data_IF_984759371086
#
_entry.id   IF_984759371086
#
_cell.length_a   1.000
_cell.length_b   1.000
_cell.length_c   1.000
_cell.angle_alpha   90.00
_cell.angle_beta   90.00
_cell.angle_gamma   90.00
#
_symmetry.space_group_name_H-M   'P 1'
#
loop_
_entity.id
_entity.type
_entity.pdbx_description
1 polymer ?
#
# COMPACT_ATOMS: atom_id res chain seq x y z
N UNK A 1 -11.00 12.17 -64.37
CA UNK A 1 -9.88 11.49 -63.88
C UNK A 1 -8.67 12.01 -62.89
N UNK A 2 -8.83 13.28 -62.74
CA UNK A 2 -8.13 13.98 -61.72
C UNK A 2 -8.73 13.50 -60.37
N UNK A 3 -9.68 14.12 -60.23
CA UNK A 3 -10.89 14.12 -59.25
C UNK A 3 -11.02 12.89 -58.41
N UNK A 4 -10.96 11.43 -58.69
CA UNK A 4 -11.25 10.39 -58.33
C UNK A 4 -9.68 9.73 -57.32
N UNK A 5 -8.78 10.49 -58.10
CA UNK A 5 -7.31 10.13 -57.33
C UNK A 5 -7.18 10.93 -56.45
N UNK A 6 -7.55 12.01 -55.95
CA UNK A 6 -7.13 12.23 -54.44
C UNK A 6 -8.16 12.27 -53.48
N UNK A 7 -9.19 11.46 -54.04
CA UNK A 7 -10.16 11.02 -52.94
C UNK A 7 -9.98 10.05 -51.98
N UNK A 8 -9.11 8.97 -53.08
CA UNK A 8 -8.10 7.82 -52.88
C UNK A 8 -6.96 7.89 -51.78
N UNK A 9 -6.44 9.28 -52.07
CA UNK A 9 -5.03 9.50 -51.36
C UNK A 9 -5.63 10.15 -50.15
N UNK A 10 -6.47 10.85 -49.98
CA UNK A 10 -7.07 11.48 -48.81
C UNK A 10 -7.89 9.93 -47.86
N UNK A 11 -8.31 9.49 -48.27
CA UNK A 11 -8.90 7.60 -47.42
C UNK A 11 -7.68 6.89 -46.93
N UNK A 12 -6.63 6.76 -47.71
CA UNK A 12 -5.57 6.09 -47.61
C UNK A 12 -4.99 7.00 -46.43
N UNK A 13 -4.20 8.26 -46.17
CA UNK A 13 -3.74 8.93 -45.05
C UNK A 13 -4.61 9.09 -43.52
N UNK A 14 -5.96 8.75 -44.20
CA UNK A 14 -7.27 8.85 -42.42
C UNK A 14 -7.25 7.00 -41.81
N UNK A 15 -7.23 6.24 -42.83
CA UNK A 15 -6.67 4.59 -42.14
C UNK A 15 -5.05 4.90 -41.69
N UNK A 16 -4.29 5.24 -42.10
CA UNK A 16 -2.89 5.64 -41.34
C UNK A 16 -2.53 6.22 -40.09
N UNK A 17 -3.80 6.94 -40.07
CA UNK A 17 -3.78 7.42 -38.58
C UNK A 17 -4.79 6.97 -37.36
N UNK A 18 -4.97 5.15 -37.85
CA UNK A 18 -5.69 4.07 -36.81
C UNK A 18 -4.46 3.97 -35.96
N UNK A 19 -4.02 4.77 -35.03
CA UNK A 19 -2.94 4.20 -34.08
C UNK A 19 -3.18 3.06 -33.55
N UNK A 20 -2.14 2.22 -34.25
CA UNK A 20 -2.39 0.61 -33.20
C UNK A 20 -2.44 1.11 -31.65
N UNK A 21 -3.53 1.12 -31.28
CA UNK A 21 -3.04 0.88 -29.28
C UNK A 21 -2.94 -0.25 -29.15
N UNK A 22 -1.23 -0.08 -29.04
CA UNK A 22 -0.45 -1.31 -28.26
C UNK A 22 -1.44 -2.09 -27.04
N UNK A 23 -1.42 -3.31 -27.97
CA UNK A 23 -2.08 -4.41 -27.29
C UNK A 23 -0.97 -4.40 -25.75
N UNK A 24 -1.85 -4.85 -24.44
CA UNK A 24 -1.14 -5.09 -23.22
C UNK A 24 -0.10 -6.38 -23.84
N UNK A 25 0.60 -6.86 -23.26
CA UNK A 25 1.58 -7.75 -23.43
C UNK A 25 1.18 -9.14 -22.59
N UNK A 26 0.53 -8.81 -21.33
CA UNK A 26 -0.25 -9.61 -20.62
C UNK A 26 -1.95 -9.83 -20.61
N UNK A 27 -2.67 -10.55 -20.70
CA UNK A 27 -3.98 -10.20 -20.60
C UNK A 27 -4.22 -10.46 -19.19
N UNK A 28 -3.78 -11.26 -18.38
CA UNK A 28 -3.97 -11.18 -17.13
C UNK A 28 -2.73 -10.84 -16.14
N UNK A 29 -3.26 -9.71 -14.75
CA UNK A 29 -1.97 -9.70 -13.98
C UNK A 29 -2.41 -10.16 -12.53
N UNK A 30 -1.40 -10.99 -12.17
CA UNK A 30 -1.53 -11.01 -10.74
C UNK A 30 -0.60 -10.29 -10.03
N UNK A 31 -1.52 -9.52 -8.71
CA UNK A 31 -1.02 -7.90 -8.02
C UNK A 31 -1.19 -8.95 -6.84
N UNK A 32 0.30 -9.07 -6.11
CA UNK A 32 -0.09 -9.23 -4.24
C UNK A 32 -0.23 -8.10 -3.56
N UNK A 33 -1.26 -7.87 -2.99
CA UNK A 33 -1.58 -6.64 -2.14
C UNK A 33 -1.11 -7.41 -0.70
N UNK A 34 -0.62 -6.41 0.30
CA UNK A 34 0.55 -6.68 1.30
C UNK A 34 -0.05 -7.33 2.96
N UNK A 35 -1.10 -7.11 2.74
CA UNK A 35 -2.42 -8.02 3.50
C UNK A 35 -3.20 -8.92 2.88
N UNK A 36 -4.48 -8.83 4.05
CA UNK A 36 -5.41 -9.60 3.54
C UNK A 36 -6.24 -8.26 2.54
N UNK A 37 -7.39 -9.24 1.68
CA UNK A 37 -8.33 -8.30 0.81
C UNK A 37 -8.87 -7.23 2.05
N UNK A 38 -8.76 -6.16 1.36
CA UNK A 38 -9.73 -4.79 3.29
C UNK A 38 -10.18 -3.78 2.38
N UNK A 39 -10.68 -2.46 3.24
CA UNK A 39 -10.32 -1.24 2.75
C UNK A 39 -9.12 -0.63 1.84
N UNK A 40 -8.21 -0.92 3.04
CA UNK A 40 -6.56 -0.86 2.25
C UNK A 40 -6.56 -1.29 0.91
N UNK A 41 -7.62 -2.14 -0.09
CA UNK A 41 -7.02 -2.23 -1.27
C UNK A 41 -7.93 -2.16 -2.61
N UNK A 42 -9.09 -1.05 -1.50
CA UNK A 42 -10.41 -1.28 -2.02
C UNK A 42 -10.14 -0.38 -3.63
N UNK A 43 -8.87 -0.04 -4.30
CA UNK A 43 -8.69 0.96 -5.17
C UNK A 43 -8.71 0.14 -5.97
N UNK A 44 -7.87 -0.97 -5.95
CA UNK A 44 -7.83 -2.50 -7.20
C UNK A 44 -9.53 -3.13 -7.28
N UNK A 45 -10.27 -2.88 -6.17
CA UNK A 45 -11.19 -4.03 -6.44
C UNK A 45 -12.12 -2.55 -6.95
N UNK A 46 -12.71 -1.54 -6.79
CA UNK A 46 -13.30 -0.67 -7.24
C UNK A 46 -12.71 -0.62 -9.21
N UNK A 47 -11.21 -0.46 -9.44
CA UNK A 47 -11.10 -0.31 -10.51
C UNK A 47 -11.31 -1.47 -11.38
N UNK A 48 -12.09 -3.14 -10.45
CA UNK A 48 -11.99 -4.09 -11.45
C UNK A 48 -13.32 -3.61 -11.82
N UNK A 49 -14.50 -3.39 -10.71
CA UNK A 49 -15.40 -3.36 -10.76
C UNK A 49 -16.25 -2.21 -11.52
N UNK A 50 -15.45 -1.29 -11.93
CA UNK A 50 -15.65 -0.13 -12.66
C UNK A 50 -15.24 -0.26 -14.00
N UNK A 51 -14.39 -1.68 -14.61
CA UNK A 51 -14.19 -2.07 -15.79
C UNK A 51 -12.99 -0.80 -16.08
N UNK A 52 -12.33 -0.71 -15.08
CA UNK A 52 -11.29 0.32 -15.51
C UNK A 52 -10.04 -0.50 -16.13
N UNK A 53 -9.61 -1.61 -15.94
CA UNK A 53 -8.68 -2.84 -16.02
C UNK A 53 -9.15 -3.29 -17.79
N UNK A 54 -10.20 -3.68 -17.48
CA UNK A 54 -10.82 -4.53 -18.73
C UNK A 54 -10.94 -3.51 -19.86
N UNK A 55 -11.10 -2.16 -19.94
CA UNK A 55 -11.37 -1.19 -20.39
C UNK A 55 -9.99 -1.01 -21.48
N UNK A 56 -9.01 -1.25 -20.73
CA UNK A 56 -7.54 -1.02 -21.42
C UNK A 56 -6.67 -2.45 -21.47
N UNK A 57 -7.99 -3.66 -21.83
CA UNK A 57 -7.42 -4.95 -22.81
C UNK A 57 -6.63 -6.09 -21.56
N UNK A 58 -7.00 -6.02 -20.24
CA UNK A 58 -6.67 -7.12 -19.11
C UNK A 58 -7.05 -6.83 -17.94
N UNK A 59 -7.14 -8.20 -17.63
CA UNK A 59 -7.97 -8.72 -16.27
C UNK A 59 -6.62 -8.66 -15.25
N UNK A 60 -7.19 -8.20 -13.88
CA UNK A 60 -6.48 -8.22 -12.70
C UNK A 60 -6.89 -9.31 -11.52
N UNK A 61 -6.17 -9.90 -10.81
CA UNK A 61 -6.27 -11.05 -10.46
C UNK A 61 -5.39 -10.39 -8.62
N UNK A 62 -5.99 -10.20 -7.86
CA UNK A 62 -6.04 -9.62 -6.47
C UNK A 62 -5.84 -10.63 -5.51
N UNK A 63 -4.22 -10.90 -5.18
CA UNK A 63 -4.34 -11.64 -3.85
C UNK A 63 -3.47 -11.07 -2.58
N UNK A 64 -4.03 -11.26 -1.49
CA UNK A 64 -3.40 -10.55 -0.28
C UNK A 64 -2.84 -12.29 0.34
N UNK A 65 -1.30 -10.98 0.58
CA UNK A 65 0.20 -11.83 1.32
C UNK A 65 0.63 -11.11 2.03
N UNK A 66 0.22 -11.67 3.15
CA UNK A 66 0.63 -11.11 4.65
C UNK A 66 1.89 -11.24 4.63
N UNK A 67 2.29 -9.71 4.78
CA UNK A 67 3.69 -9.10 4.99
C UNK A 67 4.67 -8.95 4.25
N UNK A 68 5.57 -8.25 3.78
CA UNK A 68 6.48 -7.32 2.79
C UNK A 68 7.34 -8.32 2.35
N UNK A 69 8.13 -9.39 2.99
CA UNK A 69 8.73 -10.40 2.71
C UNK A 69 8.25 -11.44 1.95
N UNK A 70 7.05 -12.02 2.89
CA UNK A 70 6.21 -12.87 1.78
C UNK A 70 5.74 -12.33 0.41
N UNK A 71 5.54 -11.05 0.29
CA UNK A 71 5.11 -10.23 -0.74
C UNK A 71 6.23 -10.59 -1.73
N UNK A 72 7.47 -10.17 -1.54
CA UNK A 72 9.34 -10.39 -2.35
C UNK A 72 8.89 -11.64 -2.55
N UNK A 73 8.94 -12.64 -1.84
CA UNK A 73 9.20 -13.74 -1.70
C UNK A 73 8.29 -14.27 -3.08
N UNK A 74 7.05 -13.99 -3.40
CA UNK A 74 6.39 -14.25 -4.25
C UNK A 74 6.42 -13.30 -5.78
N UNK A 75 6.77 -12.25 -5.45
CA UNK A 75 7.38 -11.18 -6.42
C UNK A 75 8.62 -11.85 -7.28
N UNK A 76 9.82 -12.55 -6.13
CA UNK A 76 10.99 -13.05 -6.78
C UNK A 76 10.47 -14.59 -7.59
N UNK A 77 9.70 -15.27 -6.89
CA UNK A 77 9.25 -17.02 -6.96
C UNK A 77 8.56 -16.52 -8.96
N UNK A 78 7.51 -15.66 -8.92
CA UNK A 78 6.57 -15.15 -10.19
C UNK A 78 5.35 -15.34 -10.27
N UNK A 79 5.29 -16.04 -9.13
CA UNK A 79 3.62 -16.27 -7.88
C UNK A 79 2.44 -15.03 -8.51
N UNK A 80 3.17 -13.89 -8.74
CA UNK A 80 2.84 -12.66 -8.47
C UNK A 80 3.36 -11.91 -9.74
N UNK A 81 2.65 -11.30 -10.48
CA UNK A 81 3.24 -10.29 -11.50
C UNK A 81 4.17 -8.78 -10.83
N UNK A 82 3.13 -8.47 -10.13
CA UNK A 82 3.60 -7.21 -9.25
C UNK A 82 2.90 -7.35 -7.91
N UNK A 83 4.05 -6.97 -6.94
CA UNK A 83 3.82 -7.06 -5.45
C UNK A 83 3.18 -5.72 -4.97
N UNK A 84 3.10 -5.55 -3.26
CA UNK A 84 3.33 -4.26 -2.52
C UNK A 84 4.06 -4.20 -1.53
N UNK A 85 5.58 -4.39 -1.48
CA UNK A 85 6.22 -4.48 -0.21
C UNK A 85 6.29 -3.04 -0.04
N UNK A 86 6.57 -3.10 1.54
CA UNK A 86 7.57 -1.65 1.97
C UNK A 86 8.37 -1.21 1.48
N UNK A 87 8.87 0.13 1.03
CA UNK A 87 9.84 0.72 0.72
C UNK A 87 11.15 0.35 0.96
N UNK A 88 11.44 0.04 2.50
CA UNK A 88 12.65 -0.50 3.54
C UNK A 88 12.37 -1.62 3.30
N UNK A 89 11.85 -2.62 3.17
CA UNK A 89 12.15 -4.22 2.97
C UNK A 89 12.66 -4.52 1.52
N UNK A 90 12.29 -3.43 0.48
CA UNK A 90 12.42 -3.69 -1.10
C UNK A 90 14.02 -3.00 -0.78
N UNK A 91 13.98 -1.77 0.15
CA UNK A 91 15.69 -1.54 0.56
C UNK A 91 16.74 -2.60 0.54
N UNK A 92 16.28 -3.03 1.53
CA UNK A 92 17.14 -4.40 2.31
C UNK A 92 17.00 -5.52 0.76
N UNK A 93 15.89 -5.65 0.59
CA UNK A 93 16.41 -7.07 -0.31
C UNK A 93 17.22 -6.69 -1.60
N UNK A 94 16.89 -5.20 -2.12
CA UNK A 94 17.79 -4.79 -3.07
C UNK A 94 19.17 -4.88 -2.74
N UNK A 95 19.55 -4.78 -1.87
CA UNK A 95 20.92 -4.68 -1.63
C UNK A 95 21.30 -6.22 -0.81
N UNK A 96 20.44 -6.92 -0.95
CA UNK A 96 21.12 -8.64 -0.93
C UNK A 96 21.00 -8.97 -2.70
N UNK A 97 20.92 -7.84 -3.70
CA UNK A 97 21.08 -8.60 -4.86
C UNK A 97 19.48 -8.73 -5.73
N UNK A 98 18.38 -8.47 -4.77
CA UNK A 98 16.97 -8.84 -5.69
C UNK A 98 16.36 -7.26 -6.57
N UNK A 99 16.43 -7.76 -7.89
CA UNK A 99 16.24 -6.54 -8.97
C UNK A 99 15.14 -5.81 -8.95
N UNK A 100 14.64 -5.39 -8.52
CA UNK A 100 13.02 -4.74 -8.09
C UNK A 100 13.20 -3.33 -8.08
N UNK A 101 11.95 -2.68 -8.00
CA UNK A 101 11.68 -1.54 -8.67
C UNK A 101 10.30 -1.06 -8.43
N UNK A 102 9.99 0.06 -7.01
CA UNK A 102 8.57 0.59 -6.99
C UNK A 102 8.61 1.26 -8.36
N UNK A 103 6.86 1.22 -8.47
CA UNK A 103 6.66 2.16 -9.57
C UNK A 103 5.43 2.78 -9.24
N UNK A 104 4.85 2.98 -8.16
CA UNK A 104 3.71 3.84 -7.46
C UNK A 104 4.10 3.53 -6.09
N UNK A 105 3.95 4.15 -5.09
CA UNK A 105 4.18 4.51 -4.19
C UNK A 105 2.35 4.71 -3.58
N UNK A 106 1.71 4.42 -3.31
CA UNK A 106 0.35 4.55 -2.86
C UNK A 106 -0.26 4.80 -1.23
N UNK A 107 1.09 4.35 -0.23
CA UNK A 107 1.05 4.72 0.97
C UNK A 107 2.25 5.64 0.93
N UNK A 108 2.47 6.72 1.14
CA UNK A 108 3.58 7.50 0.87
C UNK A 108 4.14 7.74 2.45
N UNK A 109 2.89 7.50 3.65
CA UNK A 109 3.69 7.79 5.28
C UNK A 109 3.07 6.24 6.00
N UNK A 110 3.68 6.18 6.99
CA UNK A 110 3.10 4.77 7.46
C UNK A 110 1.38 5.04 8.52
N UNK A 111 0.36 4.14 8.72
CA UNK A 111 -0.73 4.01 8.84
C UNK A 111 -0.92 3.43 10.31
N UNK A 112 0.21 3.49 10.71
CA UNK A 112 -0.04 2.66 12.38
C UNK A 112 0.19 3.24 13.53
N UNK A 113 0.08 2.04 14.43
CA UNK A 113 0.28 2.83 16.00
C UNK A 113 0.08 2.05 17.26
N UNK A 114 0.36 2.52 18.10
CA UNK A 114 -0.05 1.13 19.28
C UNK A 114 -1.41 2.00 20.41
N UNK A 115 -2.41 1.09 20.08
CA UNK A 115 -3.73 1.26 20.90
C UNK A 115 -3.61 0.67 22.16
N UNK A 116 -4.53 1.13 22.99
CA UNK A 116 -3.93 0.66 24.18
C UNK A 116 -5.41 1.10 25.31
N UNK A 117 -5.70 0.34 26.35
CA UNK A 117 -7.11 0.32 27.07
C UNK A 117 -6.37 1.41 27.80
N UNK A 118 -7.82 2.64 27.99
CA UNK A 118 -8.00 3.93 28.49
C UNK A 118 -8.23 3.19 30.34
N UNK A 119 -7.61 4.08 31.15
CA UNK A 119 -7.76 3.63 32.47
C UNK A 119 -6.81 2.52 33.07
N UNK A 120 -5.51 2.15 32.02
CA UNK A 120 -4.38 1.35 32.43
C UNK A 120 -3.25 2.25 33.15
N UNK A 121 -3.50 3.29 33.37
CA UNK A 121 -2.44 3.87 33.23
C UNK A 121 -1.36 4.72 32.43
N UNK A 122 -1.68 4.29 31.05
CA UNK A 122 -1.22 4.98 29.71
C UNK A 122 -1.56 6.31 29.53
N UNK A 123 -1.07 7.05 29.56
CA UNK A 123 -1.36 8.61 29.04
C UNK A 123 -0.16 9.28 27.82
N UNK A 124 0.49 8.75 27.81
CA UNK A 124 1.85 9.19 26.74
C UNK A 124 2.71 7.69 26.50
N UNK A 125 3.62 7.80 25.36
CA UNK A 125 4.26 6.38 25.23
C UNK A 125 5.06 6.22 26.07
N UNK A 126 5.67 6.85 26.65
CA UNK A 126 6.49 6.87 27.69
C UNK A 126 5.83 5.58 29.39
N UNK A 127 4.66 5.72 29.11
CA UNK A 127 3.77 4.61 30.17
C UNK A 127 4.00 3.75 29.60
N UNK A 128 4.13 3.37 28.13
CA UNK A 128 4.33 1.78 28.00
C UNK A 128 5.41 0.84 28.52
N UNK A 129 6.50 1.58 29.13
CA UNK A 129 8.08 0.68 29.89
C UNK A 129 6.78 0.41 31.03
N UNK A 130 7.57 -0.64 31.29
CA UNK A 130 6.83 -2.04 32.22
C UNK A 130 5.41 -2.84 31.69
N UNK A 131 4.29 -2.62 30.52
CA UNK A 131 3.38 -3.14 30.42
C UNK A 131 3.76 -3.83 29.26
N UNK A 132 2.55 -4.45 28.87
CA UNK A 132 2.20 -5.82 28.13
C UNK A 132 2.25 -5.06 26.23
N UNK A 133 2.90 -5.16 25.42
CA UNK A 133 2.53 -5.01 24.22
C UNK A 133 2.16 -6.41 23.17
N UNK A 134 1.28 -6.35 22.50
CA UNK A 134 1.08 -7.50 21.52
C UNK A 134 1.17 -7.11 20.18
N UNK A 135 2.24 -7.55 19.13
CA UNK A 135 2.51 -7.20 18.30
C UNK A 135 2.59 -8.30 17.13
N UNK A 136 2.18 -8.07 15.89
CA UNK A 136 2.60 -8.98 14.79
C UNK A 136 3.93 -9.39 14.34
N UNK A 137 4.10 -10.64 14.37
CA UNK A 137 5.64 -10.42 14.07
C UNK A 137 5.98 -10.83 12.22
N UNK A 138 6.93 -9.72 12.05
CA UNK A 138 7.32 -9.02 11.12
C UNK A 138 6.50 -8.69 10.45
N UNK A 139 5.54 -7.75 11.27
CA UNK A 139 4.18 -6.45 10.50
C UNK A 139 5.38 -5.09 10.41
N UNK A 140 4.73 -4.44 9.90
CA UNK A 140 5.35 -2.93 9.53
C UNK A 140 5.47 -2.23 10.89
N UNK A 141 3.96 -2.67 11.90
CA UNK A 141 4.42 -2.11 13.43
C UNK A 141 5.08 -2.75 14.06
N UNK A 142 6.22 -3.72 13.76
CA UNK A 142 6.80 -4.55 14.70
C UNK A 142 7.92 -3.82 14.46
N UNK A 143 8.50 -3.89 13.06
CA UNK A 143 9.23 -2.96 12.32
C UNK A 143 9.83 -1.42 12.62
N UNK A 144 8.70 -0.86 12.75
CA UNK A 144 8.84 0.64 13.25
C UNK A 144 8.72 0.91 14.80
N UNK A 145 8.63 0.04 15.40
CA UNK A 145 8.42 0.17 16.80
C UNK A 145 9.72 0.57 17.42
N UNK A 146 11.17 0.11 16.82
CA UNK A 146 12.39 0.92 17.66
C UNK A 146 12.34 2.60 17.19
N UNK A 147 12.11 2.47 16.22
CA UNK A 147 11.50 4.36 15.66
C UNK A 147 10.85 4.86 16.48
N UNK A 148 9.04 4.15 16.48
CA UNK A 148 8.22 4.94 17.67
C UNK A 148 9.03 5.41 19.02
N UNK A 149 9.38 3.94 19.64
CA UNK A 149 9.77 4.25 21.10
C UNK A 149 10.98 5.66 20.99
N UNK A 150 12.07 5.25 20.02
CA UNK A 150 13.21 6.32 20.09
C UNK A 150 12.81 7.97 20.13
N UNK A 151 12.16 8.22 18.96
CA UNK A 151 11.21 9.57 19.13
C UNK A 151 10.83 9.75 19.89
N UNK A 152 9.75 8.93 21.01
CA UNK A 152 9.46 9.39 21.78
C UNK A 152 9.89 8.94 23.39
N UNK A 153 11.30 8.75 23.15
CA UNK A 153 11.89 8.52 24.32
C UNK A 153 11.64 7.14 25.33
N UNK A 154 11.17 6.36 24.90
CA UNK A 154 10.84 5.14 25.09
C UNK A 154 11.74 4.17 24.87
N UNK A 155 11.97 3.28 26.26
CA UNK A 155 13.28 1.99 26.25
C UNK A 155 11.95 0.86 25.49
N UNK A 156 12.37 0.43 24.50
CA UNK A 156 11.83 -0.80 23.92
C UNK A 156 12.00 -2.18 25.31
N UNK A 157 13.46 -2.21 25.42
CA UNK A 157 13.71 -3.36 26.25
C UNK A 157 12.91 -3.29 27.65
N UNK A 158 12.31 -1.95 28.12
CA UNK A 158 11.45 -2.17 29.47
C UNK A 158 10.19 -2.33 28.79
N UNK A 159 9.90 -2.61 27.07
CA UNK A 159 8.19 -3.03 27.12
C UNK A 159 8.44 -4.51 27.03
N UNK A 160 7.06 -4.90 27.91
CA UNK A 160 6.93 -6.68 27.64
C UNK A 160 6.28 -7.02 26.11
N UNK A 161 7.30 -6.57 25.57
CA UNK A 161 6.71 -7.49 23.78
C UNK A 161 6.52 -8.51 23.91
N UNK A 162 5.29 -9.26 23.03
CA UNK A 162 4.51 -10.68 22.83
C UNK A 162 4.33 -10.43 21.27
N UNK A 163 4.90 -11.36 20.51
CA UNK A 163 4.94 -11.78 19.63
C UNK A 163 3.69 -12.61 19.18
N UNK A 164 2.41 -12.31 18.16
CA UNK A 164 1.11 -13.32 18.26
C UNK A 164 0.58 -12.98 16.83
N UNK A 165 0.24 -13.80 16.58
CA UNK A 165 -0.35 -14.27 15.22
C UNK A 165 -1.92 -12.58 14.90
N UNK A 166 -2.13 -12.41 14.04
CA UNK A 166 -2.98 -11.48 14.06
C UNK A 166 -4.62 -11.49 14.80
N UNK A 167 -4.78 -12.76 14.35
CA UNK A 167 -6.02 -13.23 15.15
C UNK A 167 -6.44 -13.44 16.64
N UNK A 168 -4.61 -13.74 17.37
CA UNK A 168 -5.10 -14.27 18.09
C UNK A 168 -4.53 -13.05 19.13
N UNK A 169 -4.30 -11.49 18.51
CA UNK A 169 -3.47 -10.79 18.90
C UNK A 169 -5.00 -9.63 19.63
N UNK A 170 -5.56 -9.32 18.43
CA UNK A 170 -6.98 -9.01 18.49
C UNK A 170 -8.08 -9.32 19.87
N UNK A 171 -7.84 -11.18 19.72
CA UNK A 171 -8.43 -11.55 20.86
C UNK A 171 -8.23 -11.39 22.71
N UNK A 172 -6.38 -11.77 22.37
CA UNK A 172 -6.03 -11.08 23.86
C UNK A 172 -6.19 -9.83 24.04
N UNK A 173 -6.07 -9.02 22.84
CA UNK A 173 -6.26 -7.17 23.89
C UNK A 173 -7.45 -7.24 24.20
N UNK A 174 -8.80 -7.38 23.37
CA UNK A 174 -9.61 -7.14 23.83
C UNK A 174 -10.36 -7.60 25.18
N UNK A 175 -10.05 -8.83 25.70
CA UNK A 175 -9.85 -9.91 26.27
C UNK A 175 -9.01 -9.08 27.59
N UNK A 176 -8.64 -8.31 27.37
CA UNK A 176 -7.49 -7.48 28.02
C UNK A 176 -5.85 -8.72 29.10
N UNK A 177 -5.92 -9.19 28.06
CA UNK A 177 -4.64 -9.69 28.62
C UNK A 177 -3.43 -8.98 28.18
N UNK A 178 -3.61 -8.13 27.12
CA UNK A 178 -2.66 -7.17 26.73
C UNK A 178 -3.12 -5.66 27.32
N UNK A 179 -2.11 -4.67 27.75
CA UNK A 179 -2.49 -3.75 27.56
C UNK A 179 -2.08 -2.73 26.84
N UNK A 180 -1.65 -2.79 25.78
CA UNK A 180 -1.50 -2.33 24.14
C UNK A 180 -1.31 -3.32 23.46
N UNK A 181 -1.62 -2.82 22.33
CA UNK A 181 -1.02 -3.80 21.09
C UNK A 181 -0.99 -2.57 19.85
N UNK A 182 -0.14 -2.76 18.76
CA UNK A 182 0.27 -2.24 17.94
C UNK A 182 -0.80 -2.64 16.51
N UNK A 183 -1.26 -1.68 15.90
CA UNK A 183 -2.22 -1.97 14.42
C UNK A 183 -2.32 -0.60 13.64
N UNK A 184 -2.85 -1.24 12.82
CA UNK A 184 -3.42 0.06 11.64
C UNK A 184 -4.51 0.75 12.15
N UNK A 185 -4.02 1.72 12.42
CA UNK A 185 -4.59 3.18 12.77
C UNK A 185 -5.96 3.48 12.48
N UNK A 186 -6.41 2.88 11.11
CA UNK A 186 -7.81 3.11 10.29
C UNK A 186 -8.89 1.95 11.01
N UNK A 187 -8.87 1.13 11.79
CA UNK A 187 -9.16 0.30 12.83
C UNK A 187 -9.87 0.93 13.64
N UNK A 188 -9.06 1.63 14.19
CA UNK A 188 -9.29 2.59 15.64
C UNK A 188 -11.00 2.94 15.73
N UNK A 189 -11.49 3.55 14.59
CA UNK A 189 -12.87 4.14 14.93
C UNK A 189 -13.86 2.95 14.92
N UNK A 190 -13.62 1.47 14.09
CA UNK A 190 -14.06 0.36 14.51
C UNK A 190 -13.93 0.23 15.80
N UNK A 191 -12.68 0.19 16.31
CA UNK A 191 -12.80 -0.39 17.92
C UNK A 191 -13.65 0.57 18.74
N UNK A 192 -13.61 1.39 18.62
CA UNK A 192 -14.36 2.78 19.46
C UNK A 192 -16.09 2.64 19.36
N UNK A 193 -16.65 2.11 18.12
CA UNK A 193 -18.04 1.90 17.51
C UNK A 193 -18.28 0.04 18.10
N UNK A 194 -17.38 -0.35 18.45
CA UNK A 194 -17.97 -2.10 19.24
C UNK A 194 -17.93 -1.72 20.74
N UNK A 195 -17.50 -0.61 21.21
CA UNK A 195 -18.05 -0.55 22.42
C UNK A 195 -16.21 -0.23 23.16
N UNK A 196 -15.39 -0.21 22.58
CA UNK A 196 -14.27 -0.66 23.42
C UNK A 196 -13.36 0.56 24.06
N UNK A 197 -13.14 1.08 25.37
CA UNK A 197 -12.49 1.92 25.95
C UNK A 197 -10.96 1.97 25.68
N UNK A 198 -10.78 2.64 24.75
CA UNK A 198 -9.32 2.06 23.76
C UNK A 198 -8.94 4.14 23.72
N UNK A 199 -7.40 3.98 23.72
CA UNK A 199 -6.99 5.45 22.70
C UNK A 199 -6.01 5.12 22.02
N UNK A 200 -4.82 6.00 21.21
CA UNK A 200 -4.26 5.55 20.80
C UNK A 200 -2.62 6.37 20.62
N UNK A 201 -1.72 5.97 20.28
CA UNK A 201 -0.32 6.89 19.75
C UNK A 201 -0.25 6.26 18.16
N UNK A 202 -0.38 7.55 17.23
CA UNK A 202 -0.33 7.47 16.07
C UNK A 202 1.44 6.93 16.17
N UNK A 203 1.84 6.74 14.65
CA UNK A 203 3.48 6.77 14.50
C UNK A 203 3.27 7.69 13.50
N UNK A 204 4.64 8.71 13.71
CA UNK A 204 5.13 9.54 12.64
C UNK A 204 4.67 9.40 11.64
N UNK A 205 4.99 10.50 10.20
CA UNK A 205 5.60 10.32 9.35
C UNK A 205 7.02 10.76 9.69
N UNK A 206 7.72 9.64 9.63
CA UNK A 206 9.15 9.60 9.50
C UNK A 206 10.03 9.90 8.46
N UNK A 207 8.72 10.46 7.19
CA UNK A 207 9.70 10.89 5.76
C UNK A 207 10.37 10.22 4.97
N UNK A 208 9.56 8.52 5.51
CA UNK A 208 10.10 7.32 4.74
C UNK A 208 8.80 7.06 3.41
N UNK A 209 9.58 6.56 2.48
CA UNK A 209 8.11 5.64 1.84
C UNK A 209 7.26 4.38 2.46
N UNK A 210 6.39 4.00 2.27
CA UNK A 210 5.62 2.62 3.20
C UNK A 210 5.47 2.07 2.05
N UNK A 211 4.22 2.15 1.53
CA UNK A 211 3.92 0.61 0.72
C UNK A 211 3.75 1.26 -0.79
N UNK A 212 4.08 0.56 -1.92
CA UNK A 212 3.91 1.20 -3.22
C UNK A 212 4.16 -0.48 -3.95
N UNK A 213 3.54 0.12 -4.96
CA UNK A 213 3.25 -1.34 -5.98
C UNK A 213 5.09 -1.48 -6.70
N UNK A 214 4.88 -2.87 -6.84
CA UNK A 214 7.09 -3.08 -7.00
C UNK A 214 6.48 -4.12 -8.22
N UNK A 215 7.90 -4.26 -8.67
CA UNK A 215 7.67 -5.11 -10.12
C UNK A 215 9.26 -5.89 -10.15
N UNK A 216 9.34 -6.83 -10.47
CA UNK A 216 11.14 -7.21 -11.32
C UNK A 216 10.98 -6.28 -12.19
N UNK A 217 13.22 -5.63 -12.37
CA UNK A 217 12.94 -5.44 -13.38
C UNK A 217 12.70 -6.18 -14.95
N UNK A 218 12.88 -7.57 -14.95
CA UNK A 218 12.36 -8.13 -15.95
C UNK A 218 11.03 -8.08 -16.23
N UNK A 219 10.03 -8.32 -15.80
CA UNK A 219 8.92 -8.02 -16.08
C UNK A 219 8.51 -6.53 -16.43
N UNK A 220 9.15 -5.62 -15.66
CA UNK A 220 9.23 -4.36 -16.12
C UNK A 220 9.49 -4.19 -17.33
N UNK A 221 10.65 -4.08 -18.05
CA UNK A 221 10.93 -4.67 -19.38
C UNK A 221 10.29 -5.10 -20.20
N UNK A 222 9.76 -6.33 -19.80
CA UNK A 222 9.08 -7.02 -20.73
C UNK A 222 7.70 -6.66 -21.02
N UNK A 223 7.05 -5.74 -20.56
CA UNK A 223 5.58 -5.86 -20.10
C UNK A 223 5.30 -3.86 -19.80
N UNK A 224 6.16 -3.69 -20.72
CA UNK A 224 6.06 -1.69 -19.48
C UNK A 224 4.51 -1.12 -20.51
N UNK A 225 3.73 -1.99 -21.69
CA UNK A 225 2.11 -1.10 -21.94
C UNK A 225 1.64 -1.94 -20.93
N UNK A 226 1.04 -3.12 -20.38
CA UNK A 226 0.60 -3.44 -19.64
C UNK A 226 0.75 -3.09 -17.86
N UNK A 227 2.07 -3.11 -17.65
CA UNK A 227 2.46 -2.16 -16.35
C UNK A 227 2.03 -0.65 -16.26
N UNK A 228 2.22 0.11 -17.47
CA UNK A 228 1.60 1.50 -17.26
C UNK A 228 0.27 1.34 -17.39
N UNK A 229 -0.55 0.59 -18.10
CA UNK A 229 -2.08 1.04 -17.88
C UNK A 229 -2.57 0.52 -16.97
N UNK A 230 -2.08 -0.54 -16.13
CA UNK A 230 -1.95 -1.36 -14.48
C UNK A 230 -2.17 -0.20 -13.79
N UNK A 231 -0.94 0.83 -13.87
CA UNK A 231 -0.58 1.81 -12.56
C UNK A 231 -1.35 3.14 -13.34
N UNK A 232 -1.68 3.43 -14.13
CA UNK A 232 -2.79 4.57 -14.68
C UNK A 232 -4.13 4.14 -14.59
N UNK A 233 -4.79 3.14 -14.22
CA UNK A 233 -5.72 2.26 -13.75
C UNK A 233 -6.40 2.40 -12.59
N UNK A 234 -5.45 2.19 -11.76
CA UNK A 234 -5.14 2.35 -10.27
C UNK A 234 -4.84 3.58 -10.05
N UNK A 235 -3.95 4.71 -10.98
CA UNK A 235 -4.37 5.98 -10.34
C UNK A 235 -5.77 6.70 -10.57
N UNK A 236 -6.19 6.15 -11.29
CA UNK A 236 -7.70 6.45 -12.03
C UNK A 236 -8.88 5.72 -11.25
N UNK A 237 -8.35 4.87 -10.15
CA UNK A 237 -9.33 4.64 -9.37
C UNK A 237 -9.40 5.25 -8.11
N UNK A 238 -8.49 6.01 -8.06
CA UNK A 238 -7.74 6.29 -6.83
C UNK A 238 -8.97 8.10 -6.86
N UNK A 239 -8.68 8.63 -7.57
CA UNK A 239 -8.97 9.97 -8.19
C UNK A 239 -10.59 9.55 -8.48
N UNK A 240 -11.22 8.90 -8.93
CA UNK A 240 -12.71 8.71 -9.05
C UNK A 240 -13.25 7.96 -7.55
N UNK A 241 -12.16 7.30 -6.67
CA UNK A 241 -12.58 6.93 -5.38
C UNK A 241 -12.72 8.58 -4.35
N UNK A 242 -11.87 9.30 -4.84
CA UNK A 242 -11.64 10.67 -3.83
C UNK A 242 -13.03 11.23 -3.85
N UNK A 243 -13.60 10.97 -5.82
CA UNK A 243 -15.05 11.78 -5.71
C UNK A 243 -16.27 11.37 -5.65
N UNK A 244 -16.19 9.85 -5.01
CA UNK A 244 -17.24 9.23 -5.04
C UNK A 244 -17.18 8.21 -3.84
N UNK A 245 -16.76 8.67 -2.64
CA UNK A 245 -16.43 7.77 -1.61
C UNK A 245 -17.26 6.81 -1.26
N UNK A 246 -19.00 7.64 -0.78
CA UNK A 246 -19.91 6.30 -0.69
C UNK A 246 -20.22 5.43 -1.68
N UNK A 247 -20.16 5.18 -2.98
CA UNK A 247 -20.47 4.38 -4.28
C UNK A 247 -19.19 3.97 -3.81
N UNK A 248 -17.99 3.83 -3.83
CA UNK A 248 -16.62 3.22 -3.45
C UNK A 248 -17.15 2.35 -2.32
N UNK A 249 -17.40 2.80 -1.37
CA UNK A 249 -17.61 2.06 0.56
C UNK A 249 -18.94 0.57 -0.46
N UNK A 250 -19.90 1.28 -1.30
CA UNK A 250 -20.89 0.51 -1.55
C UNK A 250 -20.00 -0.60 -2.70
N UNK A 251 -19.94 -0.57 -3.64
CA UNK A 251 -19.10 -1.32 -4.26
C UNK A 251 -17.96 -2.45 -3.81
N UNK A 252 -17.12 -2.19 -2.67
CA UNK A 252 -16.00 -2.45 -1.96
C UNK A 252 -16.85 -3.78 -1.35
N UNK A 253 -17.85 -3.40 -0.20
CA UNK A 253 -18.51 -4.36 0.57
C UNK A 253 -20.01 -4.89 -0.02
N UNK A 254 -20.18 -5.27 -1.49
CA UNK A 254 -21.03 -5.79 -2.28
C UNK A 254 -19.89 -7.03 -2.77
N UNK A 255 -18.95 -6.44 -2.87
CA UNK A 255 -17.47 -7.73 -3.20
C UNK A 255 -16.97 -8.56 -2.13
N UNK A 256 -17.02 -7.90 -0.91
CA UNK A 256 -16.62 -8.19 0.15
C UNK A 256 -17.65 -8.40 1.53
N UNK A 257 -18.92 -8.79 1.16
CA UNK A 257 -19.87 -8.98 2.12
C UNK A 257 -19.66 -9.12 3.77
N UNK A 258 -18.43 -10.41 3.86
CA UNK A 258 -18.10 -10.43 5.02
C UNK A 258 -17.37 -10.00 6.07
N UNK A 259 -16.54 -8.79 5.35
CA UNK A 259 -16.28 -7.38 6.13
C UNK A 259 -17.14 -6.14 6.36
N UNK A 260 -18.37 -6.52 6.34
CA UNK A 260 -19.75 -5.20 6.06
C UNK A 260 -19.75 -5.62 7.42
N UNK A 261 -20.13 -4.26 8.71
CA UNK A 261 -20.20 -4.61 9.94
C UNK A 261 -21.62 -4.44 10.52
N UNK A 262 -22.60 -4.61 11.58
CA UNK A 262 -23.57 -3.71 11.80
C UNK A 262 -23.37 -2.16 11.98
N UNK A 263 -22.10 -1.92 12.08
CA UNK A 263 -22.11 -0.26 11.91
C UNK A 263 -21.65 0.22 10.59
N UNK A 264 -22.65 0.39 9.37
CA UNK A 264 -21.97 0.85 8.05
C UNK A 264 -21.44 2.31 8.56
N UNK A 265 -21.71 3.37 9.20
CA UNK A 265 -21.24 4.69 9.55
C UNK A 265 -19.62 3.85 9.77
N UNK A 266 -19.20 2.98 10.77
CA UNK A 266 -17.77 2.81 11.14
C UNK A 266 -17.17 2.05 9.96
N UNK A 267 -17.73 1.55 9.32
CA UNK A 267 -17.40 0.95 7.72
C UNK A 267 -17.28 1.94 7.31
N UNK A 268 -18.10 3.01 6.91
CA UNK A 268 -17.87 4.17 6.17
C UNK A 268 -16.22 4.81 6.38
N UNK A 269 -16.48 5.52 7.90
CA UNK A 269 -15.28 6.37 8.38
C UNK A 269 -14.00 5.24 8.29
N UNK A 270 -14.26 4.34 8.37
CA UNK A 270 -12.70 3.41 8.28
C UNK A 270 -12.22 3.63 7.01
N UNK A 271 -12.88 3.63 5.44
CA UNK A 271 -12.72 3.60 4.75
C UNK A 271 -12.31 4.72 4.12
N UNK A 272 -13.04 6.01 4.76
CA UNK A 272 -12.41 7.37 4.71
C UNK A 272 -11.67 7.41 5.10
N UNK A 273 -10.94 7.32 6.11
CA UNK A 273 -10.17 7.46 6.38
C UNK A 273 -8.69 6.58 5.87
N UNK A 274 -8.59 5.45 5.52
CA UNK A 274 -7.96 4.67 5.00
C UNK A 274 -7.67 5.22 3.50
N UNK A 275 -7.98 5.99 2.79
CA UNK A 275 -8.24 6.68 1.71
C UNK A 275 -7.70 8.00 1.65
N UNK A 276 -8.06 8.76 2.70
CA UNK A 276 -7.20 9.79 3.19
C UNK A 276 -5.59 9.88 3.25
N UNK A 277 -5.21 8.90 3.87
CA UNK A 277 -4.10 8.69 4.39
C UNK A 277 -3.24 8.20 3.33
N UNK A 278 -3.64 8.43 1.75
CA UNK A 278 -2.56 7.67 0.96
C UNK A 278 -2.52 9.36 -0.02
N UNK A 279 -2.83 10.33 0.04
CA UNK A 279 -1.87 11.25 -0.34
C UNK A 279 -1.45 12.20 0.75
N UNK A 280 0.08 12.93 0.07
CA UNK A 280 0.75 12.97 0.78
C UNK A 280 1.10 15.00 0.32
N UNK A 281 1.87 15.99 0.16
CA UNK A 281 2.15 16.90 -0.31
C UNK A 281 2.50 16.67 -1.84
N UNK A 282 3.57 15.68 -2.31
CA UNK A 282 4.09 15.21 -3.50
C UNK A 282 3.25 14.13 -4.10
N UNK A 283 2.04 14.07 -3.75
CA UNK A 283 0.71 12.67 -4.55
C UNK A 283 0.05 14.31 -5.27
N UNK A 284 -0.56 15.34 -4.02
CA UNK A 284 -1.29 16.31 -4.04
C UNK A 284 -0.95 16.81 -5.49
N UNK A 285 0.31 17.39 -5.77
CA UNK A 285 1.07 18.26 -6.68
C UNK A 285 1.17 17.29 -7.61
N UNK A 286 1.67 16.26 -7.64
CA UNK A 286 2.24 15.74 -9.21
C UNK A 286 1.12 14.35 -9.22
N UNK A 287 0.22 13.59 -9.00
CA UNK A 287 -1.01 12.57 -8.50
C UNK A 287 -0.41 11.50 -7.85
N UNK A 288 -1.12 10.62 -7.27
CA UNK A 288 -1.13 9.09 -6.46
C UNK A 288 0.28 8.36 -6.95
N UNK A 289 1.34 8.21 -5.79
CA UNK A 289 1.87 7.19 -6.31
C UNK A 289 3.31 8.35 -6.81
N UNK A 290 3.78 9.56 -7.05
CA UNK A 290 4.55 10.16 -7.68
C UNK A 290 6.09 10.12 -5.92
N UNK A 291 7.24 9.75 -6.54
CA UNK A 291 8.48 9.26 -6.28
C UNK A 291 9.25 10.33 -6.20
N UNK A 292 10.14 10.65 -4.92
CA UNK A 292 11.05 11.51 -5.17
C UNK A 292 12.70 10.97 -4.50
N UNK A 293 13.33 11.56 -5.30
CA UNK A 293 15.06 10.81 -4.14
C UNK A 293 15.12 11.47 -3.00
N UNK A 294 14.81 12.62 -2.51
CA UNK A 294 14.77 13.17 -0.93
C UNK A 294 14.32 12.19 -0.28
N UNK A 295 12.99 11.55 -0.33
CA UNK A 295 12.13 10.64 0.24
C UNK A 295 12.83 9.50 0.66
N UNK A 296 13.29 9.09 -0.95
CA UNK A 296 14.01 7.44 -0.84
C UNK A 296 15.38 7.66 -0.07
N UNK A 297 16.31 8.62 -0.48
CA UNK A 297 17.54 8.73 0.37
C UNK A 297 17.01 8.28 2.30
N UNK A 298 16.39 9.30 2.61
CA UNK A 298 15.79 9.11 3.90
C UNK A 298 15.29 7.52 4.31
N UNK A 299 14.62 6.74 3.80
CA UNK A 299 13.83 5.40 2.98
C UNK A 299 15.21 4.74 3.21
N UNK A 300 16.94 4.69 2.88
CA UNK A 300 17.98 4.43 2.48
C UNK A 300 18.22 4.05 3.83
N UNK A 301 18.24 5.40 4.38
CA UNK A 301 19.18 5.53 5.74
C UNK A 301 18.49 5.02 6.69
N UNK A 302 16.90 5.23 6.96
CA UNK A 302 16.30 4.67 7.77
C UNK A 302 16.34 2.72 7.49
N UNK A 303 16.64 2.45 6.67
CA UNK A 303 16.87 0.50 6.02
C UNK A 303 18.71 0.59 6.89
N UNK A 304 19.04 1.63 6.45
CA UNK A 304 20.50 1.14 6.67
C UNK A 304 20.73 0.94 8.81
N UNK A 305 19.90 2.02 9.36
CA UNK A 305 20.36 1.94 10.88
C UNK A 305 19.37 1.13 11.60
N UNK A 306 18.07 0.46 10.94
CA UNK A 306 17.13 -0.37 11.49
C UNK A 306 17.41 -1.95 10.97
N UNK A 307 18.33 -1.95 9.87
CA UNK A 307 18.39 -3.49 9.58
C UNK A 307 19.83 -3.80 9.30
N UNK A 308 20.51 -4.57 9.47
CA UNK A 308 22.45 -4.90 9.03
C UNK A 308 21.85 -4.75 7.69
N UNK A 309 22.03 -4.37 7.20
CA UNK A 309 21.93 -3.99 5.76
C UNK A 309 22.94 -2.21 5.15
N UNK A 310 23.95 -2.98 3.79
CA UNK A 310 24.44 -1.34 3.59
C UNK A 310 23.66 -1.01 2.16
N UNK A 311 23.65 0.59 2.12
CA UNK A 311 23.03 0.29 0.98
C UNK A 311 23.66 0.92 -0.38
N UNK A 312 24.36 0.86 -1.28
CA UNK A 312 24.91 0.76 -2.30
C UNK A 312 24.84 1.15 -4.02
N UNK A 313 23.58 0.85 -3.98
CA UNK A 313 23.02 1.51 -5.18
C UNK A 313 22.14 2.66 -5.10
N UNK A 314 21.82 3.21 -6.20
CA UNK A 314 21.50 4.68 -6.26
C UNK A 314 19.80 5.07 -6.29
N UNK A 315 19.17 5.58 -5.75
CA UNK A 315 17.79 5.80 -5.79
C UNK A 315 16.72 5.42 -7.42
N UNK A 316 17.57 5.86 -8.50
CA UNK A 316 16.93 5.33 -9.78
C UNK A 316 17.16 3.81 -10.28
N UNK A 317 18.00 2.93 -9.18
CA UNK A 317 18.15 1.76 -9.00
C UNK A 317 16.67 0.80 -8.37
N UNK A 318 15.73 1.64 -7.50
CA UNK A 318 15.13 0.98 -6.61
C UNK A 318 13.33 1.64 -7.03
N UNK A 319 13.43 2.73 -7.56
CA UNK A 319 12.26 3.23 -8.21
C UNK A 319 12.50 3.81 -9.52
N UNK A 320 10.82 3.98 -10.41
CA UNK A 320 10.74 4.81 -11.45
C UNK A 320 9.10 5.52 -11.22
N UNK A 321 9.01 6.60 -11.79
CA UNK A 321 8.02 7.53 -12.29
C UNK A 321 7.70 7.26 -13.46
N UNK A 322 8.18 6.27 -14.33
CA UNK A 322 7.81 6.36 -15.99
C UNK A 322 6.67 5.76 -16.03
N UNK A 323 6.00 5.09 -15.70
CA UNK A 323 4.57 4.62 -15.82
C UNK A 323 3.31 5.45 -14.96
N UNK A 324 3.71 6.58 -14.08
CA UNK A 324 2.65 6.92 -13.59
C UNK A 324 2.39 8.01 -14.86
N UNK A 325 0.97 9.14 -14.58
CA UNK A 325 0.37 10.19 -15.63
C UNK A 325 1.56 10.92 -15.44
N UNK A 326 1.71 11.83 -16.41
CA UNK A 326 2.54 13.05 -16.81
C UNK A 326 1.74 13.76 -16.13
#
# INVERSE_FOLDING_TARGET
MKIISNILLTLSLILAGLAHAETPEKKMITVGAQWKIGPSTAYWIVAKEKGFFENLGFEVNIVGIMGSQANLSALQSGQVDLASPQAFTLAKARAEGFKAKMIMCYVPKPQLGVVYHRGRGIKSPLDLEGKTLGIVAGSGEALLLPMFAKVNGVSVEKIKVTQLSYGVLNGMFFEGKLDAMTTFMPYLPRFLSDGHKVAAFQYEDYGIYFNGITGTEKFLKENPITVRRFVRATQKAFDWIYENQKEAVDIFYKVQPELISDDHQADYDQFKLVMSTQYDDISRKKGVGWMNDSKWKKTFKFTEDNFDSKINFSTSDIYTNEFLRQ
#
